data_IF_207766120256
#
_entry.id   IF_207766120256
#
_cell.length_a   1.000
_cell.length_b   1.000
_cell.length_c   1.000
_cell.angle_alpha   90.00
_cell.angle_beta   90.00
_cell.angle_gamma   90.00
#
_symmetry.space_group_name_H-M   'P 1'
#
loop_
_entity.id
_entity.type
_entity.pdbx_description
1 polymer ?
#
# COMPACT_ATOMS: atom_id res chain seq x y z
N UNK A 1 8.01 1.45 -12.51
CA UNK A 1 8.73 0.35 -12.54
C UNK A 1 8.77 -0.36 -11.60
N UNK A 2 9.26 -1.21 -11.70
CA UNK A 2 9.15 -2.76 -11.10
C UNK A 2 10.31 -2.45 -9.71
N UNK A 3 9.58 -2.29 -8.48
CA UNK A 3 10.27 -2.13 -7.09
C UNK A 3 11.53 -2.90 -7.46
N UNK A 4 12.89 -2.57 -6.96
CA UNK A 4 13.62 -3.44 -6.74
C UNK A 4 13.35 -3.90 -5.36
N UNK A 5 13.85 -5.03 -5.08
CA UNK A 5 13.61 -5.73 -4.00
C UNK A 5 15.08 -6.81 -3.86
N UNK A 6 15.72 -6.46 -2.77
CA UNK A 6 16.61 -7.32 -2.32
C UNK A 6 16.75 -8.50 -1.64
N UNK A 7 16.90 -10.09 -2.01
CA UNK A 7 17.13 -11.21 -1.00
C UNK A 7 17.67 -10.52 0.03
N UNK A 8 16.56 -11.51 1.13
CA UNK A 8 17.23 -10.80 2.73
C UNK A 8 16.29 -9.61 3.62
N UNK A 9 15.94 -8.63 2.39
CA UNK A 9 15.21 -7.47 2.70
C UNK A 9 14.08 -7.82 3.62
N UNK A 10 13.85 -6.91 4.83
CA UNK A 10 12.81 -6.97 5.45
C UNK A 10 11.49 -6.46 4.90
N UNK A 11 10.18 -7.47 5.27
CA UNK A 11 9.28 -6.99 4.19
C UNK A 11 8.16 -7.50 5.32
N UNK A 12 6.69 -6.88 4.92
CA UNK A 12 5.78 -7.56 6.09
C UNK A 12 4.42 -8.48 4.54
N UNK A 13 4.54 -9.08 5.23
CA UNK A 13 3.76 -10.57 4.97
C UNK A 13 2.17 -10.55 5.52
N UNK A 14 1.22 -10.47 4.74
CA UNK A 14 -0.11 -10.52 5.58
C UNK A 14 -0.98 -12.07 5.34
N UNK A 15 -0.60 -12.24 6.87
CA UNK A 15 -1.02 -13.74 7.22
C UNK A 15 -3.12 -13.76 7.85
N UNK A 16 -3.73 -14.25 7.17
CA UNK A 16 -5.06 -14.44 7.24
C UNK A 16 -5.29 -14.84 8.95
N UNK A 17 -4.42 -15.72 9.36
CA UNK A 17 -4.66 -15.64 11.06
C UNK A 17 -3.98 -14.97 11.57
N UNK A 18 -3.31 -13.93 11.34
CA UNK A 18 -2.09 -12.96 12.15
C UNK A 18 -1.95 -11.82 11.86
N UNK A 19 -2.92 -11.55 10.84
CA UNK A 19 -2.27 -9.99 10.14
C UNK A 19 -0.61 -9.85 9.33
N UNK A 20 -0.78 -9.06 9.25
CA UNK A 20 1.27 -8.46 8.80
C UNK A 20 1.71 -8.68 10.00
N UNK A 21 2.64 -9.44 9.27
CA UNK A 21 3.90 -10.04 9.67
C UNK A 21 5.39 -10.22 8.98
N UNK A 22 6.53 -9.44 9.94
CA UNK A 22 7.60 -9.58 9.67
C UNK A 22 7.70 -10.51 8.96
N UNK A 23 8.36 -10.22 7.52
CA UNK A 23 8.95 -11.58 7.13
C UNK A 23 10.84 -10.98 6.14
N UNK A 24 10.99 -12.25 5.81
CA UNK A 24 12.41 -11.71 4.89
C UNK A 24 12.20 -12.20 3.37
N UNK A 25 12.57 -11.23 2.38
CA UNK A 25 12.33 -11.23 0.87
C UNK A 25 13.19 -12.71 0.15
N UNK A 26 13.04 -13.58 0.27
CA UNK A 26 13.81 -14.80 -0.54
C UNK A 26 14.02 -14.34 -2.10
N UNK A 27 12.89 -14.87 -2.68
CA UNK A 27 12.79 -14.25 -4.38
C UNK A 27 11.53 -14.34 -4.66
N UNK A 28 11.88 -13.64 -6.06
CA UNK A 28 10.25 -13.68 -7.00
C UNK A 28 10.43 -14.35 -7.59
N UNK A 29 8.76 -15.25 -8.17
CA UNK A 29 8.78 -15.89 -9.36
C UNK A 29 7.43 -15.13 -10.35
N UNK A 30 7.78 -15.21 -11.49
CA UNK A 30 6.61 -14.80 -12.58
C UNK A 30 6.00 -16.02 -12.90
N UNK A 31 4.48 -16.09 -12.73
CA UNK A 31 3.88 -17.40 -13.71
C UNK A 31 3.55 -17.19 -15.27
N UNK A 32 3.30 -18.18 -15.71
CA UNK A 32 3.59 -18.28 -16.99
C UNK A 32 2.46 -17.09 -17.87
N UNK A 33 2.25 -16.30 -17.35
CA UNK A 33 1.46 -15.31 -17.96
C UNK A 33 1.85 -13.78 -17.73
N UNK A 34 2.95 -13.34 -17.41
CA UNK A 34 3.30 -11.91 -17.37
C UNK A 34 2.30 -11.83 -15.95
N UNK A 35 1.33 -11.98 -15.60
CA UNK A 35 0.37 -11.59 -14.71
C UNK A 35 0.09 -11.88 -13.01
N UNK A 36 1.23 -12.58 -12.37
CA UNK A 36 1.38 -12.91 -11.05
C UNK A 36 2.73 -13.27 -10.70
N UNK A 37 3.18 -12.50 -9.96
CA UNK A 37 4.57 -12.32 -9.34
C UNK A 37 4.23 -12.61 -8.16
N UNK A 38 4.74 -14.28 -7.72
CA UNK A 38 4.82 -15.27 -6.68
C UNK A 38 6.27 -14.65 -5.49
N UNK A 39 5.86 -13.81 -4.26
CA UNK A 39 7.11 -13.82 -3.44
C UNK A 39 7.07 -14.82 -2.63
N UNK A 40 8.63 -15.40 -2.73
CA UNK A 40 8.74 -16.33 -1.66
C UNK A 40 9.39 -15.36 -0.34
N UNK A 41 8.67 -15.64 0.86
CA UNK A 41 9.47 -15.06 2.05
C UNK A 41 9.66 -15.95 3.03
N UNK A 42 10.46 -16.21 3.91
CA UNK A 42 10.36 -16.37 5.40
C UNK A 42 10.29 -15.58 6.51
N UNK A 43 9.59 -16.06 7.19
CA UNK A 43 8.61 -15.54 8.48
C UNK A 43 9.61 -15.43 9.53
N UNK A 44 9.86 -14.36 10.18
CA UNK A 44 11.15 -13.64 10.87
C UNK A 44 11.25 -14.25 12.31
N UNK A 45 9.96 -14.91 13.00
CA UNK A 45 10.04 -15.59 13.78
C UNK A 45 10.40 -16.92 13.78
N UNK A 46 10.92 -17.33 13.01
CA UNK A 46 10.94 -18.98 13.18
C UNK A 46 11.94 -19.45 14.13
N UNK A 47 11.86 -19.46 15.08
CA UNK A 47 12.82 -19.86 16.37
C UNK A 47 13.61 -21.23 16.48
N UNK A 48 13.76 -22.09 15.43
CA UNK A 48 14.20 -22.98 15.18
C UNK A 48 15.29 -22.62 13.65
N UNK A 49 16.00 -23.64 13.63
CA UNK A 49 17.25 -23.34 12.47
C UNK A 49 16.19 -23.29 11.35
N UNK A 50 16.83 -22.25 10.45
CA UNK A 50 15.96 -22.13 8.93
C UNK A 50 16.30 -24.14 8.36
N UNK A 51 14.90 -24.24 8.07
CA UNK A 51 14.59 -25.51 7.10
C UNK A 51 13.98 -24.61 5.61
N UNK A 52 14.00 -25.91 4.98
CA UNK A 52 13.78 -25.78 3.24
C UNK A 52 12.19 -25.71 3.07
N UNK A 53 11.62 -25.38 4.36
CA UNK A 53 10.36 -25.50 4.78
C UNK A 53 9.65 -24.28 4.90
N UNK A 54 10.10 -23.73 5.73
CA UNK A 54 9.90 -21.89 6.11
C UNK A 54 9.31 -20.79 5.47
N UNK A 55 9.81 -21.12 4.15
CA UNK A 55 9.72 -20.57 2.83
C UNK A 55 7.71 -20.70 2.68
N UNK A 56 7.19 -19.66 2.77
CA UNK A 56 5.89 -19.30 2.23
C UNK A 56 5.82 -18.34 1.09
N UNK A 57 4.79 -18.65 0.00
CA UNK A 57 4.51 -17.77 -1.28
C UNK A 57 3.36 -16.88 -0.73
N UNK A 58 3.71 -15.61 -1.10
CA UNK A 58 2.41 -15.01 -1.32
C UNK A 58 2.52 -14.34 -2.45
N UNK A 59 0.91 -13.48 -2.93
CA UNK A 59 1.17 -12.56 -3.81
C UNK A 59 1.17 -11.49 -3.26
N UNK A 60 1.54 -10.76 -4.59
CA UNK A 60 1.99 -8.72 -4.10
C UNK A 60 1.11 -8.14 -3.37
N UNK A 61 -0.13 -8.18 -3.32
CA UNK A 61 -1.19 -7.50 -2.65
C UNK A 61 -1.05 -8.07 -1.06
N UNK A 62 -0.22 -9.37 -0.42
CA UNK A 62 -0.15 -9.76 0.99
C UNK A 62 0.94 -9.18 1.41
N UNK A 63 2.46 -8.58 0.31
CA UNK A 63 3.21 -7.89 0.81
C UNK A 63 3.39 -6.29 0.63
N UNK A 64 4.12 -6.23 1.73
CA UNK A 64 4.80 -4.73 1.84
C UNK A 64 6.25 -4.43 1.92
N UNK A 65 6.78 -3.30 1.73
CA UNK A 65 8.42 -3.14 1.99
C UNK A 65 7.96 -3.04 3.72
N UNK A 66 9.00 -2.89 4.42
CA UNK A 66 8.80 -2.73 5.84
C UNK A 66 9.32 -1.51 6.11
N UNK A 67 10.10 -0.43 5.40
CA UNK A 67 10.60 1.03 5.91
C UNK A 67 9.13 1.57 5.22
N UNK A 68 9.46 2.58 5.49
CA UNK A 68 8.22 4.04 5.65
C UNK A 68 8.85 4.60 4.06
N UNK A 69 7.72 5.14 3.18
CA UNK A 69 8.08 5.69 2.29
C UNK A 69 9.21 7.18 2.51
N UNK A 70 10.41 7.34 2.17
CA UNK A 70 11.34 8.55 2.51
C UNK A 70 10.82 9.51 1.37
N UNK A 71 10.64 8.77 -0.01
CA UNK A 71 10.22 9.76 -1.37
C UNK A 71 9.08 9.96 -1.90
N UNK A 72 9.19 11.43 -2.54
CA UNK A 72 7.89 11.75 -3.50
C UNK A 72 7.52 10.40 -3.93
N UNK A 73 6.43 9.68 -3.22
CA UNK A 73 5.63 9.01 -3.97
C UNK A 73 4.24 9.40 -5.13
N UNK A 74 4.81 8.79 -6.14
CA UNK A 74 3.54 9.53 -7.04
C UNK A 74 2.00 8.63 -6.83
N UNK A 75 1.28 9.66 -7.08
CA UNK A 75 -0.37 9.48 -7.28
C UNK A 75 -0.42 8.15 -8.25
N UNK A 76 -1.42 7.37 -7.67
CA UNK A 76 -1.89 6.11 -7.97
C UNK A 76 -1.00 4.58 -7.97
N UNK A 77 -0.32 4.62 -6.78
CA UNK A 77 0.76 3.63 -6.09
C UNK A 77 0.36 3.29 -5.12
N UNK A 78 0.17 1.48 -5.25
CA UNK A 78 -0.63 0.84 -3.90
C UNK A 78 0.40 1.32 -2.83
N UNK A 79 -0.24 1.45 -1.43
CA UNK A 79 -0.29 1.26 -0.30
C UNK A 79 -0.30 0.53 0.82
N UNK A 80 0.31 0.17 2.04
CA UNK A 80 -0.23 -0.27 2.91
C UNK A 80 -0.04 0.72 4.29
N UNK A 81 -1.31 1.24 4.69
CA UNK A 81 -1.03 1.82 5.92
C UNK A 81 -1.14 1.23 6.99
N UNK A 82 -0.07 1.80 7.90
CA UNK A 82 0.05 1.09 9.13
C UNK A 82 -0.17 2.14 10.58
N UNK A 83 -0.79 1.71 11.11
CA UNK A 83 -1.06 2.77 12.68
C UNK A 83 0.17 3.16 13.02
N UNK A 84 0.22 4.49 13.21
CA UNK A 84 1.60 4.88 13.82
C UNK A 84 1.17 5.86 15.24
N UNK A 85 2.01 4.93 16.37
CA UNK A 85 2.14 5.84 17.83
C UNK A 85 1.49 7.26 17.89
N UNK A 86 1.70 7.73 16.65
CA UNK A 86 1.23 9.58 16.34
C UNK A 86 0.13 10.21 16.74
N UNK A 87 -0.46 10.77 17.81
CA UNK A 87 -1.75 10.91 17.65
C UNK A 87 -2.43 11.54 16.87
N UNK A 88 -2.06 11.87 15.13
CA UNK A 88 -2.86 12.21 14.03
C UNK A 88 -3.04 10.73 13.41
N UNK A 89 -2.02 9.88 13.41
CA UNK A 89 -2.90 8.95 12.70
C UNK A 89 -3.41 7.41 12.97
N UNK A 90 -3.51 7.85 14.93
CA UNK A 90 -4.19 6.69 15.44
C UNK A 90 -5.55 7.38 15.21
N UNK A 91 -6.23 8.67 15.07
CA UNK A 91 -7.27 9.21 14.64
C UNK A 91 -7.76 8.26 13.54
N UNK A 92 -7.36 8.20 12.43
CA UNK A 92 -7.70 7.53 11.35
C UNK A 92 -7.74 6.45 11.27
N UNK A 93 -6.94 5.32 12.00
CA UNK A 93 -6.65 4.25 11.34
C UNK A 93 -6.61 3.04 12.75
N UNK A 94 -7.08 2.41 12.95
CA UNK A 94 -7.00 0.79 14.55
C UNK A 94 -6.09 0.38 13.62
N UNK A 95 -6.29 -0.15 12.42
CA UNK A 95 -5.53 -1.59 12.18
C UNK A 95 -4.65 -1.13 10.68
N UNK A 96 -4.30 -2.03 9.91
CA UNK A 96 -3.16 -1.89 9.15
C UNK A 96 -4.55 -1.62 7.86
N UNK A 97 -4.49 -0.80 7.05
CA UNK A 97 -5.49 -0.41 5.82
C UNK A 97 -4.65 -0.48 4.24
N UNK A 98 -4.79 -1.06 3.12
CA UNK A 98 -4.70 -1.05 1.87
C UNK A 98 -5.28 0.17 1.15
N UNK A 99 -4.51 0.73 0.21
CA UNK A 99 -5.20 1.96 -0.65
C UNK A 99 -3.93 2.57 -1.88
N UNK A 100 -4.60 3.34 -2.34
CA UNK A 100 -3.48 4.10 -3.24
C UNK A 100 -3.30 5.26 -3.42
N UNK A 101 -2.28 6.18 -3.28
CA UNK A 101 -1.90 7.43 -2.82
C UNK A 101 -2.49 8.46 -4.14
N UNK A 102 -3.57 9.61 -3.85
CA UNK A 102 -4.33 10.09 -4.41
C UNK A 102 -3.89 11.44 -4.13
N UNK A 103 -2.58 12.19 -3.56
CA UNK A 103 -2.36 13.51 -3.65
C UNK A 103 -0.96 13.63 -2.61
N UNK A 104 0.09 13.88 -3.46
CA UNK A 104 1.46 14.17 -2.66
C UNK A 104 1.48 15.00 -1.51
N UNK A 105 2.46 15.26 -0.67
CA UNK A 105 2.84 16.07 0.41
C UNK A 105 2.88 17.57 -0.23
N UNK A 106 2.42 18.46 0.56
CA UNK A 106 2.26 20.04 -0.18
C UNK A 106 2.20 20.65 1.07
N UNK A 107 2.35 21.78 0.76
CA UNK A 107 2.10 22.90 1.94
C UNK A 107 0.52 22.86 2.01
N UNK A 108 -0.07 22.64 1.19
CA UNK A 108 -1.89 22.84 1.45
C UNK A 108 -2.55 21.92 2.48
N UNK A 109 -1.71 20.44 2.31
CA UNK A 109 -1.77 19.32 3.16
C UNK A 109 -1.13 18.63 4.49
N UNK A 110 -0.29 19.96 4.52
CA UNK A 110 0.51 19.82 6.21
C UNK A 110 1.56 18.71 5.78
N UNK A 111 2.27 18.10 4.63
CA UNK A 111 3.11 17.55 3.91
C UNK A 111 2.52 16.28 4.30
N UNK A 112 1.21 16.02 4.26
CA UNK A 112 0.15 14.67 3.87
C UNK A 112 -0.13 13.97 3.02
N UNK A 113 -0.06 12.31 2.77
CA UNK A 113 -0.54 12.30 1.69
C UNK A 113 -2.03 11.95 1.61
N UNK A 114 -2.48 12.27 0.63
CA UNK A 114 -4.11 11.88 0.77
C UNK A 114 -4.37 10.39 0.34
N UNK A 115 -5.07 9.44 1.08
CA UNK A 115 -4.95 7.52 0.60
C UNK A 115 -6.86 7.85 0.09
N UNK A 116 -7.10 7.25 -0.86
CA UNK A 116 -7.97 6.41 -1.11
C UNK A 116 -7.72 5.19 -0.41
N UNK A 117 -8.65 4.34 0.58
CA UNK A 117 -8.50 3.56 1.25
C UNK A 117 -9.44 2.60 0.59
N UNK A 118 -8.91 1.00 0.41
CA UNK A 118 -10.23 0.13 -0.03
C UNK A 118 -11.09 0.02 0.32
N UNK A 119 -11.55 0.32 1.70
CA UNK A 119 -12.39 -0.36 2.44
C UNK A 119 -12.65 1.10 3.96
N UNK A 120 -12.53 2.30 3.37
CA UNK A 120 -12.68 2.95 4.15
C UNK A 120 -12.74 4.42 3.05
N UNK A 121 -13.10 5.47 4.16
CA UNK A 121 -13.17 6.64 3.47
C UNK A 121 -11.41 7.57 3.74
N UNK A 122 -11.57 8.24 2.27
CA UNK A 122 -10.31 8.72 2.02
C UNK A 122 -9.77 9.72 3.81
N UNK A 123 -8.23 9.47 4.05
CA UNK A 123 -7.87 10.11 5.09
C UNK A 123 -6.13 10.92 4.50
N UNK A 124 -5.81 12.09 5.17
CA UNK A 124 -4.81 12.36 5.10
C UNK A 124 -3.89 11.54 5.95
N UNK A 125 -2.34 11.14 5.84
CA UNK A 125 -1.28 9.81 6.39
C UNK A 125 0.35 11.03 6.30
N UNK A 126 0.83 10.71 6.96
CA UNK A 126 2.37 11.40 6.99
C UNK A 126 3.10 10.03 6.57
N UNK A 127 4.21 10.17 5.34
CA UNK A 127 5.35 9.42 5.04
C UNK A 127 5.37 8.08 6.25
N UNK A 128 5.72 8.41 7.53
CA UNK A 128 5.94 7.53 8.28
C UNK A 128 5.29 6.69 8.46
N UNK A 129 3.81 6.48 8.57
CA UNK A 129 2.52 5.60 8.45
C UNK A 129 2.41 4.86 7.28
N UNK A 130 3.09 5.01 6.45
CA UNK A 130 3.20 4.48 4.70
C UNK A 130 4.42 3.55 4.56
N UNK A 131 4.01 2.11 4.24
CA UNK A 131 4.77 1.42 3.35
C UNK A 131 4.32 1.19 2.19
N UNK A 132 5.01 1.01 1.08
CA UNK A 132 4.92 0.06 -0.08
C UNK A 132 4.38 -1.10 -0.41
N UNK A 133 3.19 -1.06 -1.41
CA UNK A 133 2.58 -2.38 -1.29
C UNK A 133 2.69 -2.87 -2.70
N UNK A 134 3.69 -4.16 -2.60
CA UNK A 134 3.88 -4.63 -3.80
C UNK A 134 3.04 -5.00 -4.85
N UNK A 135 1.73 -5.24 -4.70
CA UNK A 135 0.82 -4.90 -5.55
C UNK A 135 0.84 -3.78 -6.75
N UNK A 136 0.85 -4.16 -8.10
CA UNK A 136 0.39 -2.84 -9.16
C UNK A 136 -0.84 -2.60 -9.12
N UNK A 137 -0.94 -1.24 -9.44
CA UNK A 137 -2.39 -0.63 -9.40
C UNK A 137 -3.18 -1.54 -10.06
N UNK A 138 -2.58 -1.66 -11.87
CA UNK A 138 -3.27 -2.74 -12.47
C UNK A 138 -3.95 -4.22 -12.28
N UNK A 139 -3.05 -4.91 -11.12
CA UNK A 139 -4.22 -5.53 -10.76
C UNK A 139 -4.74 -5.64 -9.11
N UNK A 140 -4.93 -4.22 -8.86
CA UNK A 140 -5.75 -4.05 -8.08
C UNK A 140 -7.28 -3.88 -8.65
N UNK A 141 -7.02 -3.06 -9.83
CA UNK A 141 -8.09 -2.51 -10.75
C UNK A 141 -8.58 -3.79 -11.43
N UNK A 142 -8.11 -4.50 -11.61
CA UNK A 142 -8.74 -5.87 -12.63
C UNK A 142 -9.90 -6.17 -11.73
N UNK A 143 -9.78 -6.29 -9.98
CA UNK A 143 -10.18 -6.86 -8.96
C UNK A 143 -11.33 -5.91 -8.14
N UNK A 144 -11.71 -4.44 -8.68
CA UNK A 144 -12.45 -3.75 -8.64
C UNK A 144 -13.63 -3.42 -9.34
N UNK A 145 -14.90 -3.36 -8.93
CA UNK A 145 -15.95 -3.07 -9.57
C UNK A 145 -15.98 -1.78 -11.01
N UNK A 146 -16.31 -1.64 -11.87
CA UNK A 146 -16.60 -0.93 -12.82
C UNK A 146 -16.56 -0.06 -12.38
N UNK A 147 -16.97 0.68 -11.74
CA UNK A 147 -17.23 2.28 -11.19
C UNK A 147 -16.10 2.79 -10.34
N UNK A 148 -15.58 1.87 -9.33
CA UNK A 148 -14.49 2.04 -9.21
C UNK A 148 -13.21 2.22 -9.76
N UNK A 149 -13.01 0.82 -10.24
CA UNK A 149 -11.93 1.15 -11.34
C UNK A 149 -12.06 2.54 -12.40
N UNK A 150 -12.72 2.85 -12.92
CA UNK A 150 -13.27 3.96 -13.63
C UNK A 150 -12.64 5.21 -13.15
N UNK A 151 -13.73 5.26 -12.16
CA UNK A 151 -12.78 6.67 -10.91
C UNK A 151 -11.32 6.65 -11.30
N UNK A 152 -11.05 5.97 -10.29
CA UNK A 152 -9.29 5.71 -10.19
C UNK A 152 -8.32 6.18 -11.22
N UNK A 153 -8.78 5.19 -11.93
CA UNK A 153 -8.21 4.75 -13.48
C UNK A 153 -8.22 6.56 -14.00
N UNK A 154 -9.51 7.70 -14.30
CA UNK A 154 -9.50 8.71 -14.72
C UNK A 154 -9.09 9.78 -13.21
N UNK A 155 -8.49 9.50 -11.84
CA UNK A 155 -7.90 10.16 -11.06
C UNK A 155 -7.10 10.10 -11.72
N UNK A 156 -6.67 8.91 -11.69
CA UNK A 156 -4.44 9.08 -11.62
C UNK A 156 -4.61 9.52 -13.18
N UNK A 157 -5.22 9.14 -14.25
CA UNK A 157 -4.52 9.54 -15.78
C UNK A 157 -4.36 11.27 -15.90
N UNK A 158 -5.36 11.81 -14.99
CA UNK A 158 -5.79 13.54 -15.03
C UNK A 158 -5.20 14.52 -14.24
N UNK A 159 -4.59 13.66 -13.10
CA UNK A 159 -3.85 13.98 -11.94
C UNK A 159 -2.45 14.64 -12.54
N UNK A 160 -2.24 16.14 -12.20
CA UNK A 160 -2.83 17.11 -11.07
C UNK A 160 -4.09 17.85 -10.82
N UNK A 161 -4.41 17.73 -12.73
CA UNK A 161 -5.66 18.25 -13.09
C UNK A 161 -7.46 17.86 -12.40
N UNK A 162 -7.49 18.66 -11.61
CA UNK A 162 -8.12 17.76 -10.67
C UNK A 162 -9.75 18.81 -10.42
N UNK A 163 -11.12 18.44 -10.62
CA UNK A 163 -12.15 19.58 -10.76
C UNK A 163 -12.71 18.97 -9.06
N UNK A 164 -11.94 20.07 -8.78
CA UNK A 164 -12.85 19.95 -7.03
C UNK A 164 -13.65 21.56 -6.98
N UNK A 165 -14.99 21.04 -5.96
CA UNK A 165 -15.69 21.94 -5.62
C UNK A 165 -15.36 22.74 -4.65
N UNK A 166 -14.96 24.46 -5.05
CA UNK A 166 -15.09 25.18 -3.68
C UNK A 166 -16.48 25.32 -2.51
N UNK A 167 -15.86 24.58 -1.47
CA UNK A 167 -17.30 24.40 -0.57
C UNK A 167 -16.38 25.49 0.89
N UNK A 168 -17.62 26.06 1.40
CA UNK A 168 -17.72 26.94 2.78
C UNK A 168 -18.11 25.69 3.69
N UNK A 169 -17.65 26.24 4.63
CA UNK A 169 -18.38 25.59 5.94
C UNK A 169 -20.20 25.69 5.94
N UNK A 170 -20.39 26.98 5.37
CA UNK A 170 -21.34 27.48 5.26
C UNK A 170 -22.46 26.98 4.42
N UNK A 171 -21.97 26.54 3.52
CA UNK A 171 -22.50 25.84 2.07
C UNK A 171 -23.41 24.66 2.28
N UNK A 172 -24.75 24.59 2.22
CA UNK A 172 -25.62 23.77 2.18
C UNK A 172 -25.57 22.91 0.52
N UNK A 173 -24.89 21.71 0.58
CA UNK A 173 -24.83 21.16 -0.75
C UNK A 173 -25.76 19.74 -0.09
#
# INVERSE_FOLDING_TARGET
MPLAIDVGQRVLVYNPSHGWTMAYFVRAQQTNDNKLQILTCRLANCHHKPTSQDHYRYPPERVALNDSINDQVSVGTRVLCMPSGDADTSRYIDKPLRGIIAEQPSNDNDQRYLIFADSDSPFYLRSTAIRLLLEPLSNYLSKVDLGTKQYIENYVLTYPKRRLVNASVKDHI
#
